data_IF_886986483685
#
_entry.id   IF_886986483685
#
_cell.length_a   1.000
_cell.length_b   1.000
_cell.length_c   1.000
_cell.angle_alpha   90.00
_cell.angle_beta   90.00
_cell.angle_gamma   90.00
#
_symmetry.space_group_name_H-M   'P 1'
#
loop_
_entity.id
_entity.type
_entity.pdbx_description
1 polymer ?
#
# COMPACT_ATOMS: atom_id res chain seq x y z
N UNK A 1 3.97 20.12 3.91
CA UNK A 1 4.13 20.28 5.27
C UNK A 1 3.26 20.17 7.03
N UNK A 2 2.22 20.99 6.93
CA UNK A 2 1.90 20.54 8.36
C UNK A 2 0.47 19.14 7.60
N UNK A 3 -0.12 19.39 6.59
CA UNK A 3 -0.97 18.58 6.65
C UNK A 3 -0.01 16.96 5.96
N UNK A 4 0.88 17.25 6.01
CA UNK A 4 1.71 15.89 5.44
C UNK A 4 2.20 15.26 6.85
N UNK A 5 2.50 16.19 8.29
CA UNK A 5 2.54 15.63 9.34
C UNK A 5 1.42 15.15 10.17
N UNK A 6 0.88 15.61 10.06
CA UNK A 6 -0.62 15.20 10.53
C UNK A 6 -1.24 13.78 9.65
N UNK A 7 -1.25 13.74 8.64
CA UNK A 7 -1.49 12.32 8.36
C UNK A 7 0.00 11.36 8.60
N UNK A 8 0.59 11.82 8.60
CA UNK A 8 1.93 10.67 9.01
C UNK A 8 1.93 10.45 10.39
N UNK A 9 1.41 10.95 11.74
CA UNK A 9 0.98 10.61 12.71
C UNK A 9 -0.37 9.73 12.81
N UNK A 10 -1.17 10.18 11.81
CA UNK A 10 -2.25 9.57 11.83
C UNK A 10 -2.08 8.21 11.47
N UNK A 11 -1.29 7.67 10.84
CA UNK A 11 -0.36 6.69 9.64
C UNK A 11 0.14 5.61 10.46
N UNK A 12 1.29 6.67 11.81
CA UNK A 12 1.77 5.90 12.90
C UNK A 12 0.99 5.28 13.78
N UNK A 13 -0.20 6.24 14.03
CA UNK A 13 -1.22 5.45 14.92
C UNK A 13 -1.57 4.03 14.49
N UNK A 14 -1.75 4.09 13.33
CA UNK A 14 -2.68 2.91 12.63
C UNK A 14 -1.92 2.04 12.23
N UNK A 15 -0.83 2.12 11.96
CA UNK A 15 0.29 1.20 11.57
C UNK A 15 1.75 1.29 12.86
N UNK A 16 0.48 1.77 14.16
CA UNK A 16 2.19 1.15 15.35
C UNK A 16 2.07 -0.10 15.41
N UNK A 17 1.87 -1.08 14.92
CA UNK A 17 2.20 -2.76 15.52
C UNK A 17 2.60 -2.80 13.51
N UNK A 18 3.22 -1.79 12.61
CA UNK A 18 3.88 -2.07 11.51
C UNK A 18 5.19 -1.77 11.79
N UNK A 19 7.01 -2.02 11.62
CA UNK A 19 7.68 -1.63 11.70
C UNK A 19 8.07 -0.27 10.96
N UNK A 20 8.63 0.90 11.28
CA UNK A 20 8.84 2.20 10.39
C UNK A 20 9.80 2.03 9.20
N UNK A 21 10.39 0.95 9.41
CA UNK A 21 11.18 1.11 7.75
C UNK A 21 10.17 0.34 6.67
N UNK A 22 8.91 -0.41 7.39
CA UNK A 22 8.10 -1.06 6.18
C UNK A 22 7.12 0.19 5.84
N UNK A 23 6.80 1.22 6.82
CA UNK A 23 5.91 2.27 6.72
C UNK A 23 6.76 3.16 5.46
N UNK A 24 7.83 3.00 5.78
CA UNK A 24 8.84 4.22 4.87
C UNK A 24 8.27 3.62 3.21
N UNK A 25 9.21 1.88 3.10
CA UNK A 25 8.86 1.41 2.06
C UNK A 25 7.85 1.42 1.76
N UNK A 26 6.91 1.51 2.11
CA UNK A 26 5.55 1.76 1.67
C UNK A 26 5.10 2.62 0.98
N UNK A 27 5.50 3.83 1.93
CA UNK A 27 5.28 5.37 0.97
C UNK A 27 6.23 5.74 0.00
N UNK A 28 7.57 5.14 0.06
CA UNK A 28 8.31 5.25 -1.25
C UNK A 28 7.69 4.42 -2.26
N UNK A 29 7.40 3.20 -2.26
CA UNK A 29 7.21 2.54 -3.52
C UNK A 29 5.58 3.09 -3.81
N UNK A 30 4.87 4.16 -3.45
CA UNK A 30 3.49 4.43 -3.58
C UNK A 30 4.37 5.84 -4.42
N UNK A 31 5.17 6.39 -3.68
CA UNK A 31 5.97 7.57 -4.57
C UNK A 31 6.60 7.28 -5.91
N UNK A 32 7.12 6.28 -5.64
CA UNK A 32 7.56 5.59 -7.05
C UNK A 32 6.67 5.35 -8.35
N UNK A 33 5.62 4.83 -8.12
CA UNK A 33 4.48 4.43 -8.78
C UNK A 33 3.27 4.73 -8.24
N UNK A 34 2.83 5.51 -7.80
CA UNK A 34 1.19 6.24 -7.76
C UNK A 34 -0.01 5.66 -8.63
N UNK A 35 0.21 5.49 -9.62
CA UNK A 35 -1.29 4.88 -10.37
C UNK A 35 -1.03 3.08 -10.06
N UNK A 36 -0.20 2.66 -10.03
CA UNK A 36 0.17 1.51 -9.55
C UNK A 36 -0.73 0.79 -8.60
N UNK A 37 -0.31 1.80 -7.13
CA UNK A 37 -0.93 1.74 -6.15
C UNK A 37 -2.22 1.98 -6.01
N UNK A 38 -2.82 2.64 -6.71
CA UNK A 38 -4.41 3.54 -7.15
C UNK A 38 -5.06 2.29 -7.67
N UNK A 39 -4.41 1.55 -8.52
CA UNK A 39 -5.17 0.29 -9.31
C UNK A 39 -5.11 -0.92 -7.99
N UNK A 40 -4.23 -1.18 -7.39
CA UNK A 40 -4.30 -2.25 -6.71
C UNK A 40 -5.43 -2.03 -5.04
N UNK A 41 -5.17 -0.31 -4.71
CA UNK A 41 -6.11 0.13 -3.55
C UNK A 41 -7.49 -0.54 -4.46
N UNK A 42 -7.82 0.27 -5.56
CA UNK A 42 -9.40 -0.11 -5.99
C UNK A 42 -9.59 -1.43 -6.25
N UNK A 43 -8.79 -2.62 -6.68
CA UNK A 43 -8.72 -3.75 -6.62
C UNK A 43 -8.92 -4.47 -5.25
N UNK A 44 -8.28 -4.08 -4.34
CA UNK A 44 -8.29 -4.39 -2.60
C UNK A 44 -9.86 -4.32 -2.58
N UNK A 45 -9.96 -3.03 -2.69
CA UNK A 45 -11.69 -2.85 -2.11
C UNK A 45 -12.74 -2.79 -2.95
N UNK A 46 -12.55 -3.43 -4.39
CA UNK A 46 -13.69 -4.25 -4.79
C UNK A 46 -13.10 -5.47 -4.15
N UNK A 47 -12.21 -6.71 -3.82
CA UNK A 47 -12.20 -7.60 -3.40
C UNK A 47 -13.16 -8.02 -1.96
N UNK A 48 -12.49 -6.82 -1.26
CA UNK A 48 -13.31 -6.86 0.51
C UNK A 48 -15.29 -6.36 0.45
N UNK A 49 -15.14 -5.60 -0.98
CA UNK A 49 -16.53 -5.71 -1.13
C UNK A 49 -17.36 -6.83 -1.37
N UNK A 50 -16.60 -7.71 -2.08
CA UNK A 50 -16.92 -8.88 -2.74
C UNK A 50 -17.27 -10.22 -1.34
N UNK A 51 -16.51 -9.78 -0.25
CA UNK A 51 -16.31 -10.26 1.42
C UNK A 51 -15.00 -10.79 1.41
N UNK A 52 -14.28 -10.40 0.53
CA UNK A 52 -12.70 -11.14 1.21
C UNK A 52 -12.12 -10.50 2.29
N UNK A 53 -11.57 -11.21 3.29
CA UNK A 53 -11.14 -10.42 4.11
C UNK A 53 -9.83 -9.49 3.59
N UNK A 54 -9.89 -8.51 4.28
CA UNK A 54 -8.59 -7.21 4.04
C UNK A 54 -7.63 -7.96 3.29
N UNK A 55 -6.75 -8.49 4.04
CA UNK A 55 -5.46 -9.43 4.27
C UNK A 55 -5.42 -10.30 3.04
N UNK A 56 -6.35 -11.14 2.72
CA UNK A 56 -6.57 -11.86 1.67
C UNK A 56 -6.44 -10.93 0.55
N UNK A 57 -7.44 -10.21 0.19
CA UNK A 57 -7.40 -9.08 -0.99
C UNK A 57 -6.32 -8.53 -1.41
N UNK A 58 -5.52 -8.40 -0.10
CA UNK A 58 -4.32 -7.80 -0.30
C UNK A 58 -2.98 -8.66 -0.62
N UNK A 59 -2.91 -9.71 -0.44
CA UNK A 59 -2.36 -10.23 -1.20
C UNK A 59 -2.47 -10.88 -2.23
N UNK A 60 -3.80 -11.00 -2.89
CA UNK A 60 -4.42 -11.47 -4.43
C UNK A 60 -3.85 -10.41 -4.78
N UNK A 61 -4.33 -9.20 -4.96
CA UNK A 61 -3.73 -7.84 -5.65
C UNK A 61 -2.18 -7.74 -5.92
N UNK A 62 -1.77 -7.80 -4.82
CA UNK A 62 0.20 -7.48 -4.68
C UNK A 62 0.57 -8.68 -4.94
N UNK A 63 0.14 -10.30 -5.24
CA UNK A 63 0.32 -11.08 -5.93
C UNK A 63 0.17 -10.73 -7.64
N UNK A 64 -0.99 -10.29 -8.21
CA UNK A 64 -1.50 -10.35 -9.42
C UNK A 64 -0.68 -9.22 -10.04
N UNK A 65 -0.30 -7.76 -8.95
CA UNK A 65 0.70 -7.09 -9.88
C UNK A 65 1.96 -6.91 -9.26
N UNK A 66 2.57 -8.35 -8.73
CA UNK A 66 4.19 -9.09 -8.37
C UNK A 66 4.71 -8.25 -9.57
N UNK A 67 4.80 -8.90 -10.67
CA UNK A 67 5.83 -8.30 -12.07
C UNK A 67 5.85 -7.34 -11.82
N UNK A 68 4.85 -6.30 -11.76
CA UNK A 68 5.02 -4.52 -12.10
C UNK A 68 5.87 -4.15 -10.93
N UNK A 69 5.58 -4.58 -9.39
CA UNK A 69 6.27 -4.03 -8.41
C UNK A 69 7.84 -4.58 -8.29
N UNK A 70 8.08 -5.67 -8.84
CA UNK A 70 9.33 -5.87 -8.81
C UNK A 70 9.62 -5.16 -10.27
N UNK A 71 9.37 -4.82 -11.16
CA UNK A 71 10.07 -4.23 -12.02
C UNK A 71 10.33 -2.63 -11.63
N UNK A 72 9.83 -2.29 -10.39
CA UNK A 72 9.87 -0.92 -9.82
C UNK A 72 11.11 -1.09 -8.99
N UNK A 73 11.37 -2.20 -8.15
CA UNK A 73 12.15 -2.46 -7.69
C UNK A 73 13.95 -2.57 -8.18
N UNK A 74 13.38 -3.37 -9.42
CA UNK A 74 15.16 -2.98 -10.07
C UNK A 74 15.34 -2.10 -10.50
N UNK A 75 15.08 -0.83 -10.64
CA UNK A 75 15.25 -0.04 -11.44
C UNK A 75 15.97 0.69 -10.60
#
# INVERSE_FOLDING_TARGET
>A
MIKEFFLRKMLEKQLAGIPTEERERLIKLVSENPELFQKIASEVQEKVKSGKDQMSAMMEVMGSHKDELASLMRN
#
